data_IF_602712578231
#
_entry.id   IF_602712578231
#
_cell.length_a   1.000
_cell.length_b   1.000
_cell.length_c   1.000
_cell.angle_alpha   90.00
_cell.angle_beta   90.00
_cell.angle_gamma   90.00
#
_symmetry.space_group_name_H-M   'P 1'
#
loop_
_entity.id
_entity.type
_entity.pdbx_description
1 polymer ?
#
# COMPACT_ATOMS: atom_id res chain seq x y z
N UNK A 1 -12.36 -6.51 -1.44
CA UNK A 1 -12.13 -5.32 -2.36
C UNK A 1 -10.60 -5.26 -2.53
N UNK A 2 -10.80 -4.80 -4.18
CA UNK A 2 -9.59 -4.64 -5.28
C UNK A 2 -8.89 -3.18 -4.88
N UNK A 3 -7.67 -3.65 -5.00
CA UNK A 3 -7.02 -1.67 -5.05
C UNK A 3 -6.93 -2.09 -6.73
N UNK A 4 -7.64 -1.36 -7.55
CA UNK A 4 -7.48 -1.02 -9.46
C UNK A 4 -5.85 -0.33 -9.54
N UNK A 5 -5.71 0.63 -8.61
CA UNK A 5 -4.49 1.32 -9.31
C UNK A 5 -4.15 2.36 -8.38
N UNK A 6 -3.03 3.11 -7.72
CA UNK A 6 -2.35 3.39 -6.84
C UNK A 6 -1.37 4.42 -7.88
N UNK A 7 -1.73 5.63 -7.29
CA UNK A 7 -0.37 6.35 -8.05
C UNK A 7 0.68 7.66 -6.89
N UNK A 8 1.62 7.33 -6.99
CA UNK A 8 2.22 8.07 -6.28
C UNK A 8 3.24 8.98 -6.50
N UNK A 9 3.93 9.90 -5.67
CA UNK A 9 4.89 11.13 -6.12
C UNK A 9 6.10 10.80 -6.34
N UNK A 10 6.97 10.93 -7.03
CA UNK A 10 8.21 10.49 -7.49
C UNK A 10 9.16 11.69 -7.95
N UNK A 11 10.46 11.92 -7.66
CA UNK A 11 11.73 12.43 -8.19
C UNK A 11 11.83 12.45 -9.46
N UNK A 12 11.93 11.01 -9.86
CA UNK A 12 12.19 10.84 -11.17
C UNK A 12 10.82 9.67 -11.29
N UNK A 13 9.66 9.90 -11.92
CA UNK A 13 8.26 8.81 -12.35
C UNK A 13 9.03 8.01 -13.38
N UNK A 14 9.87 8.09 -14.73
CA UNK A 14 10.05 7.03 -15.21
C UNK A 14 11.19 6.58 -15.22
N UNK A 15 12.34 7.08 -14.37
CA UNK A 15 13.16 5.84 -14.04
C UNK A 15 12.93 5.37 -12.84
N UNK A 16 11.75 5.61 -11.93
CA UNK A 16 11.44 4.71 -10.60
C UNK A 16 10.46 3.48 -11.51
N UNK A 17 9.90 4.01 -12.60
CA UNK A 17 8.43 3.06 -13.16
C UNK A 17 9.59 2.04 -14.37
N UNK A 18 10.38 2.23 -14.62
CA UNK A 18 11.65 1.73 -15.15
C UNK A 18 11.78 0.31 -14.68
N UNK A 19 12.65 0.59 -13.35
CA UNK A 19 13.29 0.08 -12.31
C UNK A 19 11.97 -0.81 -11.63
N UNK A 20 11.22 -0.84 -12.14
CA UNK A 20 9.80 -1.48 -11.17
C UNK A 20 9.55 -2.55 -12.34
N UNK A 21 9.45 -2.05 -13.51
CA UNK A 21 8.81 -3.21 -15.03
C UNK A 21 10.50 -4.16 -15.02
N UNK A 22 11.71 -3.49 -14.40
CA UNK A 22 12.82 -4.58 -14.36
C UNK A 22 12.94 -5.85 -13.49
N UNK A 23 12.70 -5.07 -12.29
CA UNK A 23 13.01 -5.52 -11.39
C UNK A 23 12.02 -6.48 -10.45
N UNK A 24 10.94 -6.14 -10.74
CA UNK A 24 9.44 -7.32 -10.78
C UNK A 24 8.79 -7.33 -11.73
N UNK A 25 8.59 -6.42 -12.65
CA UNK A 25 7.78 -6.71 -14.04
C UNK A 25 6.54 -6.11 -13.39
N UNK A 26 6.78 -5.32 -12.86
CA UNK A 26 5.30 -4.82 -11.93
C UNK A 26 5.25 -3.01 -12.78
N UNK A 27 3.82 -2.62 -12.63
CA UNK A 27 3.62 -0.95 -13.21
C UNK A 27 2.83 -0.35 -12.29
N UNK A 28 3.64 -0.25 -10.94
CA UNK A 28 2.98 1.52 -10.44
C UNK A 28 3.00 2.45 -10.87
N UNK A 29 2.21 3.36 -11.12
CA UNK A 29 2.06 4.15 -11.60
C UNK A 29 2.51 5.67 -10.78
N UNK A 30 3.69 6.44 -11.22
CA UNK A 30 4.08 7.26 -10.76
C UNK A 30 3.79 8.49 -11.44
N UNK A 31 3.99 10.04 -10.31
CA UNK A 31 3.90 11.20 -10.40
C UNK A 31 4.28 12.09 -10.66
N UNK A 32 5.22 13.20 -11.35
CA UNK A 32 6.04 14.36 -10.89
C UNK A 32 5.99 14.48 -9.19
N UNK A 33 6.79 14.72 -8.38
CA UNK A 33 6.38 15.20 -6.92
C UNK A 33 7.62 15.41 -6.09
N UNK A 34 7.48 15.78 -4.90
CA UNK A 34 8.52 15.13 -3.82
C UNK A 34 8.40 13.90 -3.39
N UNK A 35 9.09 13.32 -3.54
CA UNK A 35 9.73 11.85 -2.86
C UNK A 35 9.11 12.13 -1.50
N UNK A 36 8.47 10.94 -0.80
CA UNK A 36 8.43 10.50 0.45
C UNK A 36 8.21 8.61 0.45
N UNK A 37 8.79 8.72 2.04
CA UNK A 37 8.66 6.67 1.83
C UNK A 37 7.62 6.73 1.56
N UNK A 38 6.92 6.31 0.51
CA UNK A 38 5.74 5.26 0.14
C UNK A 38 5.74 3.84 1.11
N UNK A 39 4.58 3.63 0.74
CA UNK A 39 4.56 2.12 1.18
C UNK A 39 3.39 1.02 0.43
N UNK A 40 3.55 0.06 -0.17
CA UNK A 40 2.94 -0.76 -1.09
C UNK A 40 3.41 -2.01 -1.15
N UNK A 41 2.04 -3.11 -1.17
CA UNK A 41 2.37 -4.31 -0.98
C UNK A 41 1.99 -4.77 -3.13
N UNK A 42 2.77 -5.90 -3.40
CA UNK A 42 2.05 -6.48 -4.06
C UNK A 42 1.55 -7.88 -4.03
N UNK A 43 1.01 -8.81 -4.62
CA UNK A 43 0.77 -9.75 -4.17
C UNK A 43 1.68 -11.05 -4.86
N UNK A 44 1.70 -12.01 -4.52
CA UNK A 44 2.89 -13.08 -4.52
C UNK A 44 2.30 -14.51 -4.38
N UNK A 45 2.54 -15.00 -5.25
CA UNK A 45 2.73 -16.55 -5.30
C UNK A 45 3.15 -17.59 -4.22
N UNK A 46 4.53 -17.51 -4.50
CA UNK A 46 6.15 -17.98 -3.45
C UNK A 46 6.84 -16.35 -3.39
N UNK A 47 7.20 -16.44 -1.98
CA UNK A 47 8.24 -15.57 -1.91
C UNK A 47 9.32 -16.43 -2.47
N UNK A 48 9.86 -17.11 -2.58
CA UNK A 48 11.02 -17.68 -2.72
C UNK A 48 11.82 -17.51 -3.63
N UNK A 49 11.33 -17.08 -4.87
CA UNK A 49 11.94 -16.62 -6.08
C UNK A 49 12.57 -15.50 -5.94
N UNK A 50 11.29 -14.36 -5.53
CA UNK A 50 11.91 -13.30 -4.96
C UNK A 50 13.12 -12.96 -4.36
N UNK A 51 13.05 -13.76 -2.49
CA UNK A 51 14.33 -13.85 -2.17
C UNK A 51 15.06 -13.69 -2.67
N UNK A 52 15.69 -14.43 -3.76
CA UNK A 52 16.83 -15.04 -4.84
C UNK A 52 16.85 -14.06 -5.95
N UNK A 53 15.87 -12.97 -6.20
CA UNK A 53 16.54 -11.94 -7.21
C UNK A 53 16.68 -10.51 -6.73
N UNK A 54 15.72 -10.48 -5.77
CA UNK A 54 15.84 -9.14 -4.37
C UNK A 54 17.25 -9.06 -3.56
N UNK A 55 17.02 -7.92 -3.39
CA UNK A 55 18.12 -7.55 -1.94
C UNK A 55 16.78 -7.27 -0.87
N UNK A 56 16.61 -8.40 -0.37
CA UNK A 56 15.65 -8.35 0.69
C UNK A 56 15.91 -8.16 2.09
N UNK A 57 15.47 -6.91 2.64
CA UNK A 57 15.90 -6.37 4.39
C UNK A 57 15.40 -7.14 5.01
N UNK A 58 14.21 -7.76 4.73
CA UNK A 58 13.52 -8.21 5.97
C UNK A 58 12.39 -9.04 5.57
N UNK A 59 11.98 -9.94 6.59
CA UNK A 59 10.87 -10.91 6.31
C UNK A 59 10.18 -11.21 7.53
N UNK A 60 8.59 -11.46 6.96
CA UNK A 60 7.82 -11.40 8.53
C UNK A 60 6.44 -12.31 7.92
N UNK A 61 6.03 -13.18 9.46
CA UNK A 61 5.10 -14.19 9.09
C UNK A 61 4.07 -13.06 9.63
N UNK A 62 3.02 -12.95 9.02
CA UNK A 62 1.44 -12.34 9.80
C UNK A 62 0.27 -13.66 9.57
N UNK A 63 0.73 -14.38 10.90
CA UNK A 63 0.04 -15.63 10.84
C UNK A 63 -1.23 -15.02 11.41
N UNK A 64 -1.88 -14.22 11.98
CA UNK A 64 -2.90 -13.71 12.62
C UNK A 64 -3.65 -12.71 11.57
N UNK A 65 -2.95 -12.44 10.20
CA UNK A 65 -3.72 -11.79 8.98
C UNK A 65 -3.54 -13.02 8.13
N UNK A 66 -4.46 -13.60 8.47
CA UNK A 66 -4.93 -14.93 7.59
C UNK A 66 -4.13 -15.55 6.99
N UNK A 67 -3.27 -15.92 7.62
CA UNK A 67 -1.95 -16.73 7.43
C UNK A 67 -0.98 -16.05 6.17
N UNK A 68 -0.89 -14.31 6.24
CA UNK A 68 0.02 -14.04 5.13
C UNK A 68 1.12 -13.95 5.28
N UNK A 69 2.43 -13.92 4.68
CA UNK A 69 3.85 -14.09 4.96
C UNK A 69 4.39 -12.85 3.54
N UNK A 70 5.47 -12.43 4.35
CA UNK A 70 5.92 -11.46 3.13
C UNK A 70 7.14 -10.77 3.59
N UNK A 71 7.96 -10.64 2.38
CA UNK A 71 9.42 -10.12 2.22
C UNK A 71 9.47 -8.28 2.20
N UNK A 72 10.23 -7.93 2.38
CA UNK A 72 10.28 -5.75 2.50
C UNK A 72 11.94 -5.85 1.40
N UNK A 73 11.70 -5.09 0.56
CA UNK A 73 12.57 -4.07 0.05
C UNK A 73 12.78 -2.76 -0.05
N UNK A 74 13.44 -2.29 -0.76
CA UNK A 74 13.71 -0.75 -0.50
C UNK A 74 13.21 -0.87 -2.49
N UNK A 75 13.22 0.47 -2.72
CA UNK A 75 13.13 1.16 -3.90
C UNK A 75 14.17 2.28 -4.28
N UNK A 76 14.53 2.56 -5.23
CA UNK A 76 15.77 3.54 -5.62
C UNK A 76 14.95 5.09 -5.31
N UNK A 77 13.60 5.22 -4.29
CA UNK A 77 13.64 6.17 -3.99
C UNK A 77 13.09 6.21 -2.46
N UNK A 78 13.37 5.26 -2.23
CA UNK A 78 13.47 4.61 -0.43
C UNK A 78 11.76 3.88 -0.40
N UNK A 79 11.07 3.96 -0.99
CA UNK A 79 9.78 3.33 -0.83
C UNK A 79 9.80 2.04 -0.10
N UNK A 80 8.95 2.00 0.71
CA UNK A 80 8.99 0.64 1.28
C UNK A 80 8.23 -0.47 0.26
N UNK A 81 8.59 -1.67 -0.27
CA UNK A 81 7.83 -2.62 -0.77
C UNK A 81 7.49 -3.73 -0.11
N UNK A 82 6.57 -4.57 -0.47
CA UNK A 82 6.35 -5.06 0.24
C UNK A 82 5.69 -6.70 -1.17
N UNK A 83 6.60 -7.80 -1.16
CA UNK A 83 5.89 -8.29 -1.45
C UNK A 83 5.22 -9.95 -0.52
N UNK A 84 3.87 -9.66 -0.74
CA UNK A 84 2.77 -10.63 0.25
C UNK A 84 2.24 -11.99 -0.30
N UNK A 85 2.96 -13.22 0.43
CA UNK A 85 1.89 -14.52 0.05
C UNK A 85 0.97 -14.80 0.81
N UNK A 86 -0.25 -14.90 0.20
CA UNK A 86 -1.14 -15.28 1.35
C UNK A 86 -2.03 -16.70 0.61
N UNK A 87 -2.95 -17.42 1.63
CA UNK A 87 -2.99 -18.79 1.11
C UNK A 87 -3.94 -18.56 -0.12
N UNK A 88 -4.97 -17.82 -0.05
CA UNK A 88 -5.62 -17.39 -1.19
C UNK A 88 -4.37 -17.14 -2.25
N UNK A 89 -5.11 -17.99 -3.77
CA UNK A 89 -4.27 -17.58 -5.14
C UNK A 89 -4.92 -16.00 -5.11
N UNK A 90 -3.89 -14.76 -5.35
CA UNK A 90 -4.14 -13.57 -6.39
C UNK A 90 -3.63 -13.50 -7.38
N UNK A 91 -3.58 -12.49 -7.80
CA UNK A 91 -3.23 -12.09 -9.54
C UNK A 91 -2.28 -11.84 -8.96
N UNK A 92 -1.36 -12.44 -9.68
CA UNK A 92 0.55 -11.96 -9.63
C UNK A 92 1.17 -10.70 -9.85
N UNK A 93 1.40 -10.14 -8.82
CA UNK A 93 1.87 -8.65 -8.89
C UNK A 93 0.47 -7.68 -9.05
N UNK A 94 -0.98 -8.06 -8.78
CA UNK A 94 -1.60 -6.88 -8.11
C UNK A 94 -1.34 -6.12 -7.03
N UNK A 95 -1.75 -4.98 -6.84
CA UNK A 95 -1.70 -4.28 -5.74
C UNK A 95 -2.28 -5.11 -4.48
N UNK A 96 -1.83 -5.05 -3.36
CA UNK A 96 -2.29 -5.74 -1.99
C UNK A 96 -2.56 -4.69 -1.43
N UNK A 97 -1.67 -3.46 -0.95
CA UNK A 97 -1.79 -2.57 -0.10
C UNK A 97 -1.20 -1.32 -0.16
N UNK A 98 -1.78 -0.73 0.29
CA UNK A 98 -1.37 0.75 -0.09
C UNK A 98 -1.68 1.63 1.17
N UNK A 99 -0.41 2.45 1.58
CA UNK A 99 0.01 2.85 2.69
C UNK A 99 -0.65 4.45 2.48
N UNK A 100 -1.35 5.15 3.42
CA UNK A 100 -1.84 6.21 3.73
C UNK A 100 -2.15 7.18 4.63
N UNK A 101 -0.86 8.03 4.90
CA UNK A 101 -0.60 9.07 6.05
C UNK A 101 -1.44 9.75 6.02
N UNK A 102 -1.78 10.03 7.28
CA UNK A 102 -2.57 10.98 7.26
C UNK A 102 -2.66 11.67 8.62
N UNK A 103 -3.14 12.93 8.86
CA UNK A 103 -2.88 13.61 10.37
C UNK A 103 -3.95 13.00 11.51
N UNK A 104 -5.13 12.39 11.22
CA UNK A 104 -6.24 12.20 12.11
C UNK A 104 -6.60 10.56 11.84
N UNK A 105 -6.28 9.61 11.88
CA UNK A 105 -6.21 8.24 11.50
C UNK A 105 -8.16 8.20 11.79
N UNK A 106 -8.51 8.85 12.74
CA UNK A 106 -10.03 8.09 13.40
C UNK A 106 -11.13 8.69 12.13
N UNK A 107 -10.47 10.44 12.07
CA UNK A 107 -11.43 10.83 10.65
C UNK A 107 -11.08 10.50 9.49
N UNK A 108 -10.36 9.49 9.13
CA UNK A 108 -9.70 8.91 8.19
C UNK A 108 -10.19 7.84 7.46
N UNK A 109 -10.91 6.86 8.55
CA UNK A 109 -11.36 5.89 8.84
C UNK A 109 -12.99 6.20 8.41
N UNK A 110 -13.43 7.27 9.51
CA UNK A 110 -14.95 7.23 9.03
C UNK A 110 -15.17 7.71 7.77
N UNK A 111 -14.14 8.78 7.04
CA UNK A 111 -14.68 8.97 5.45
C UNK A 111 -14.50 7.97 4.51
N UNK A 112 -13.59 6.50 4.77
CA UNK A 112 -13.57 5.67 4.28
C UNK A 112 -14.51 4.68 4.19
N UNK A 113 -15.35 4.77 5.48
CA UNK A 113 -16.17 3.82 6.23
C UNK A 113 -17.62 4.32 5.55
N UNK A 114 -17.45 5.28 4.84
CA UNK A 114 -19.09 5.98 3.98
C UNK A 114 -18.66 5.77 2.61
N UNK A 115 -17.68 5.10 2.01
CA UNK A 115 -17.84 4.34 0.81
C UNK A 115 -18.08 2.82 1.00
N UNK A 116 -18.47 2.30 2.26
CA UNK A 116 -18.67 0.74 2.57
C UNK A 116 -16.96 0.36 2.84
N UNK A 117 -16.34 0.61 3.40
CA UNK A 117 -15.19 -0.18 3.09
C UNK A 117 -14.77 -0.55 4.42
N UNK A 118 -14.71 -2.04 4.80
CA UNK A 118 -14.30 -2.40 6.26
C UNK A 118 -13.17 -2.08 7.48
N UNK A 119 -13.33 -2.35 8.63
CA UNK A 119 -12.38 -2.30 8.80
C UNK A 119 -11.45 -3.74 9.08
N UNK A 120 -10.31 -4.15 9.00
CA UNK A 120 -9.75 -5.56 8.38
C UNK A 120 -9.58 -5.79 10.20
N UNK A 121 -8.82 -5.30 10.80
CA UNK A 121 -8.41 -5.34 12.07
C UNK A 121 -8.51 -4.81 13.05
N UNK A 122 -7.53 -4.95 14.60
CA UNK A 122 -7.90 -3.99 15.30
C UNK A 122 -7.35 -2.72 14.92
N UNK A 123 -7.93 -1.12 15.06
CA UNK A 123 -6.59 -0.58 14.97
C UNK A 123 -6.87 0.78 16.13
N UNK A 124 -6.01 1.80 15.79
CA UNK A 124 -5.52 2.78 16.86
C UNK A 124 -5.62 4.04 16.11
N UNK A 125 -5.29 5.39 17.14
CA UNK A 125 -5.04 6.84 17.02
C UNK A 125 -4.49 6.55 15.67
N UNK A 126 -2.82 5.94 15.62
CA UNK A 126 -1.89 6.09 14.60
C UNK A 126 -2.01 4.26 13.71
N UNK A 127 -2.82 3.74 13.34
CA UNK A 127 -2.75 2.99 12.34
C UNK A 127 -3.93 2.38 11.98
N UNK A 128 -4.60 2.30 11.17
CA UNK A 128 -5.98 1.26 10.71
C UNK A 128 -5.74 0.56 9.12
N UNK A 129 -5.85 -0.64 9.18
CA UNK A 129 -6.31 -1.15 8.13
C UNK A 129 -7.77 -1.62 7.59
N UNK A 130 -7.93 -1.20 6.73
CA UNK A 130 -9.19 -1.29 6.10
C UNK A 130 -8.86 -1.92 4.52
N UNK A 131 -10.28 -2.72 4.11
CA UNK A 131 -10.34 -3.39 3.35
C UNK A 131 -10.57 -5.15 3.51
N UNK A 132 -9.64 -6.40 2.76
CA UNK A 132 -9.70 -7.09 3.33
C UNK A 132 -8.80 -7.92 2.20
N UNK A 133 -8.35 -9.36 2.49
CA UNK A 133 -7.49 -10.11 1.95
C UNK A 133 -7.30 -9.84 0.39
N UNK A 134 -7.80 -9.50 -0.45
CA UNK A 134 -7.71 -8.67 -1.88
C UNK A 134 -7.26 -7.27 -2.25
N UNK A 135 -7.22 -6.82 -0.90
CA UNK A 135 -6.49 -5.52 -0.44
C UNK A 135 -6.87 -4.45 0.45
N UNK A 136 -5.51 -3.74 1.06
CA UNK A 136 -6.01 -2.97 2.00
C UNK A 136 -5.40 -1.12 1.89
N UNK A 137 -6.04 -0.54 2.65
CA UNK A 137 -5.73 0.68 2.73
C UNK A 137 -5.38 0.79 4.05
N UNK A 138 -3.79 1.36 4.23
CA UNK A 138 -3.07 1.10 5.34
C UNK A 138 -3.04 2.39 6.12
N UNK A 139 -3.88 2.85 6.62
CA UNK A 139 -3.91 4.54 7.07
C UNK A 139 -3.26 4.23 8.24
N UNK A 140 -2.14 5.33 8.19
CA UNK A 140 -1.25 5.39 8.86
C UNK A 140 -1.23 7.20 9.41
N UNK A 141 -0.85 7.00 11.31
CA UNK A 141 -0.83 8.76 11.28
C UNK A 141 0.97 8.93 10.65
N UNK A 142 1.07 10.34 10.03
CA UNK A 142 2.36 11.04 9.39
C UNK A 142 3.03 11.16 10.30
N UNK A 143 4.16 11.00 9.97
CA UNK A 143 5.62 10.55 10.58
C UNK A 143 5.95 9.32 11.38
N UNK A 144 4.84 8.01 11.16
CA UNK A 144 4.76 6.82 11.82
C UNK A 144 5.50 6.14 10.92
N UNK A 145 6.23 5.34 11.80
CA UNK A 145 7.45 4.49 11.23
C UNK A 145 6.50 3.51 9.84
N UNK A 146 7.16 3.33 8.78
CA UNK A 146 6.50 2.07 8.19
C UNK A 146 7.38 0.40 8.97
N UNK A 147 6.24 -0.34 8.97
CA UNK A 147 6.68 -1.47 9.62
C UNK A 147 7.50 -2.33 7.74
N UNK A 148 8.54 -2.96 8.30
CA UNK A 148 9.28 -3.42 9.91
C UNK A 148 10.59 -2.44 9.81
N UNK A 149 11.15 -1.73 8.86
CA UNK A 149 11.98 -0.86 8.72
C UNK A 149 11.87 0.81 9.13
N UNK A 150 10.79 1.01 10.14
CA UNK A 150 10.93 2.31 10.56
C UNK A 150 11.33 3.28 10.11
N UNK A 151 10.94 3.81 8.79
CA UNK A 151 10.59 4.83 7.99
C UNK A 151 9.62 5.61 8.09
N UNK A 152 10.55 6.86 8.73
CA UNK A 152 9.04 7.94 8.73
C UNK A 152 8.54 7.93 7.38
N UNK A 153 6.78 7.87 7.50
CA UNK A 153 5.80 8.18 6.82
C UNK A 153 5.98 9.50 6.09
N UNK A 154 5.52 10.17 5.10
CA UNK A 154 5.70 11.47 4.66
C UNK A 154 3.69 11.64 4.04
N UNK A 155 3.72 12.76 4.17
CA UNK A 155 2.43 12.85 3.24
C UNK A 155 2.39 13.77 2.08
N UNK A 156 2.92 12.95 0.89
CA UNK A 156 2.86 13.42 -0.33
C UNK A 156 1.23 12.86 -0.78
N UNK A 157 0.96 13.67 -1.75
CA UNK A 157 -0.28 12.93 -2.37
C UNK A 157 -0.92 11.80 -3.04
N UNK A 158 -1.73 10.80 -2.82
CA UNK A 158 -1.62 9.55 -3.03
C UNK A 158 -3.25 9.79 -3.77
N UNK A 159 -3.39 9.11 -4.93
CA UNK A 159 -4.21 8.45 -5.42
C UNK A 159 -4.70 7.26 -5.15
N UNK A 160 -5.66 6.65 -4.51
CA UNK A 160 -6.25 5.17 -5.43
C UNK A 160 -7.56 4.84 -5.54
N UNK A 161 -7.11 4.08 -6.14
CA UNK A 161 -8.90 3.55 -7.29
C UNK A 161 -9.31 2.42 -6.77
N UNK A 162 -10.47 1.83 -6.32
CA UNK A 162 -10.77 0.84 -5.96
C UNK A 162 -12.13 0.44 -6.12
N UNK A 163 -11.81 -1.29 -6.27
CA UNK A 163 -13.22 -1.75 -6.79
C UNK A 163 -13.87 -2.97 -5.95
N UNK A 164 -15.32 -3.25 -5.81
CA UNK A 164 -15.53 -3.94 -4.89
C UNK A 164 -16.35 -3.54 -3.83
N UNK A 165 -16.88 -2.30 -3.99
CA UNK A 165 -17.57 -1.77 -3.01
C UNK A 165 -18.26 -0.32 -3.81
N UNK A 166 -19.43 0.23 -3.09
CA UNK A 166 -20.22 1.30 -3.55
C UNK A 166 -19.07 2.16 -4.41
N UNK A 167 -20.07 2.69 -5.80
CA UNK A 167 -18.97 3.57 -6.25
C UNK A 167 -19.19 4.83 -5.68
N UNK A 168 -18.30 5.74 -5.15
CA UNK A 168 -17.93 7.02 -4.85
C UNK A 168 -16.56 7.50 -4.78
N UNK A 169 -16.53 8.88 -4.09
CA UNK A 169 -15.14 9.58 -4.17
C UNK A 169 -14.99 9.88 -2.72
N UNK A 170 -13.65 9.86 -1.98
CA UNK A 170 -13.81 10.31 -0.41
C UNK A 170 -11.96 11.37 -0.50
N UNK A 171 -12.07 12.62 -0.30
CA UNK A 171 -10.91 13.32 0.34
C UNK A 171 -10.59 12.43 1.77
N UNK A 172 -9.14 12.06 2.32
CA UNK A 172 -8.42 12.21 3.39
C UNK A 172 -8.89 13.25 4.28
N UNK A 173 -9.33 14.06 5.02
CA UNK A 173 -9.09 14.81 6.12
C UNK A 173 -7.72 14.93 6.67
N UNK A 174 -7.17 15.86 6.74
CA UNK A 174 -5.51 16.38 7.09
C UNK A 174 -4.53 15.89 5.79
N UNK A 175 -5.03 15.34 4.51
CA UNK A 175 -3.48 14.74 4.03
C UNK A 175 -4.56 15.40 2.28
N UNK A 176 -3.41 15.58 1.55
CA UNK A 176 -4.24 15.79 0.32
C UNK A 176 -4.60 13.94 -0.98
N UNK A 177 -4.91 13.11 0.22
CA UNK A 177 -4.86 11.58 -0.53
C UNK A 177 -6.47 11.21 -1.06
N UNK A 178 -6.38 10.81 -1.75
CA UNK A 178 -8.04 10.57 -2.52
C UNK A 178 -8.37 8.77 -2.61
N UNK A 179 -9.23 8.75 -2.42
CA UNK A 179 -9.98 7.33 -2.89
C UNK A 179 -11.45 7.32 -3.66
N UNK A 180 -11.05 6.75 -4.73
CA UNK A 180 -11.57 6.39 -5.63
C UNK A 180 -12.81 5.31 -5.70
N UNK A 181 -13.65 4.82 -5.34
CA UNK A 181 -14.73 3.61 -5.68
C UNK A 181 -14.78 3.63 -7.11
N UNK A 182 -14.60 2.96 -8.00
CA UNK A 182 -15.35 2.26 -9.42
C UNK A 182 -16.42 0.62 -9.39
N UNK A 183 -16.80 1.44 -10.27
CA UNK A 183 -17.93 -0.49 -10.50
C UNK A 183 -17.21 -1.47 -10.97
#
# INVERSE_FOLDING_TARGET
MRIVAASFPAADPDGLAAWYDDALGARPSFVPGEPTPHHFAFHVADLEPWKQRLDVTEEHDFSSWGGARSVYLRDPEENVVELIARPQPWPELSLAEVGLPVEDVGAAVESLQTLGIPIYDEWSDSFAPLGDDEGLLIVVRVGRGWFPVDVPSGNAPIRVTIAGVPPGEVALPGSAHRVVAVT
#
